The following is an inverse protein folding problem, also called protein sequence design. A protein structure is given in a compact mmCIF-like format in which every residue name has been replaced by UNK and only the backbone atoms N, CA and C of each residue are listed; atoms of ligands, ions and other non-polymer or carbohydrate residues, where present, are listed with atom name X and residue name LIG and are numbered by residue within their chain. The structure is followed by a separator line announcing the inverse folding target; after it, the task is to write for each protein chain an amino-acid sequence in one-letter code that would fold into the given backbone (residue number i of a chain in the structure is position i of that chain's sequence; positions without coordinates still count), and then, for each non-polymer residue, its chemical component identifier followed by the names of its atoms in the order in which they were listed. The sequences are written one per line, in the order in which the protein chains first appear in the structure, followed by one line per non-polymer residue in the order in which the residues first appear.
data_IF_555812877704
#
_entry.id   IF_555812877704
#
_cell.length_a   1.000
_cell.length_b   1.000
_cell.length_c   1.000
_cell.angle_alpha   90.00
_cell.angle_beta   90.00
_cell.angle_gamma   90.00
#
_symmetry.space_group_name_H-M   'P 1'
#
loop_
_entity.id
_entity.type
_entity.pdbx_description
1 polymer ?
#
# COMPACT_ATOMS: atom_id res chain seq x y z
N UNK A 1 21.72 -19.95 47.05
CA UNK A 1 21.43 -20.83 46.21
C UNK A 1 20.58 -21.07 44.88
N UNK A 2 19.27 -21.68 45.08
CA UNK A 2 18.39 -22.07 44.77
C UNK A 2 17.52 -21.07 43.49
N UNK A 3 17.15 -19.74 44.65
CA UNK A 3 16.46 -18.60 43.99
C UNK A 3 17.30 -17.97 42.91
N UNK A 4 18.99 -17.46 43.58
CA UNK A 4 19.65 -16.89 42.74
C UNK A 4 19.47 -17.70 41.26
N UNK A 5 19.93 -18.56 40.97
CA UNK A 5 19.89 -19.42 39.67
C UNK A 5 18.39 -19.64 38.77
N UNK A 6 17.31 -19.63 39.79
CA UNK A 6 15.79 -18.97 39.14
C UNK A 6 16.06 -17.38 38.23
N UNK A 7 16.55 -16.61 39.28
CA UNK A 7 16.56 -15.23 38.31
C UNK A 7 17.38 -15.23 37.30
N UNK A 8 18.49 -15.51 37.43
CA UNK A 8 19.77 -16.13 36.33
C UNK A 8 18.84 -16.42 35.20
N UNK A 9 18.03 -17.34 35.27
CA UNK A 9 17.62 -18.40 34.29
C UNK A 9 16.64 -17.78 33.45
N UNK A 10 15.77 -16.51 34.51
CA UNK A 10 14.61 -15.85 34.14
C UNK A 10 15.35 -14.50 32.96
N UNK A 11 16.35 -13.99 33.35
CA UNK A 11 16.91 -12.60 33.02
C UNK A 11 17.57 -13.23 31.36
N UNK A 12 18.00 -14.47 31.14
CA UNK A 12 18.36 -15.16 30.04
C UNK A 12 17.37 -15.20 29.54
N UNK A 13 16.23 -15.89 29.63
CA UNK A 13 15.42 -16.36 28.84
C UNK A 13 14.86 -14.78 28.14
N UNK A 14 14.73 -13.84 29.26
CA UNK A 14 13.87 -12.39 28.73
C UNK A 14 15.09 -12.00 27.39
N UNK A 15 16.34 -12.21 27.66
CA UNK A 15 18.00 -11.54 26.61
C UNK A 15 17.27 -12.33 25.20
N UNK A 16 17.14 -13.44 25.26
CA UNK A 16 16.71 -14.45 24.25
C UNK A 16 15.09 -14.15 24.17
N UNK A 17 14.60 -13.57 24.27
CA UNK A 17 13.26 -13.67 23.65
C UNK A 17 13.20 -12.01 23.23
N UNK A 18 13.66 -11.42 24.06
CA UNK A 18 14.15 -9.88 23.13
C UNK A 18 14.93 -9.89 22.00
N UNK A 19 16.30 -11.18 21.57
CA UNK A 19 16.82 -11.30 21.06
C UNK A 19 15.83 -11.73 19.67
N UNK A 20 15.52 -12.52 19.86
CA UNK A 20 14.22 -13.61 18.95
C UNK A 20 13.37 -12.18 18.40
N UNK A 21 12.68 -11.35 19.28
CA UNK A 21 11.66 -10.16 18.49
C UNK A 21 12.20 -9.47 18.11
N UNK A 22 13.63 -9.25 18.20
CA UNK A 22 14.43 -7.98 16.90
C UNK A 22 14.59 -8.90 15.72
N UNK A 23 15.26 -9.99 15.97
CA UNK A 23 15.54 -10.28 14.71
C UNK A 23 14.10 -10.82 14.08
N UNK A 24 13.22 -11.61 14.52
CA UNK A 24 11.78 -11.31 13.40
C UNK A 24 11.41 -10.19 12.94
N UNK A 25 11.65 -9.22 13.62
CA UNK A 25 11.37 -7.99 12.97
C UNK A 25 12.09 -7.22 12.20
N UNK A 26 12.94 -7.23 12.08
CA UNK A 26 14.41 -7.40 11.12
C UNK A 26 14.40 -7.39 9.71
N UNK A 27 14.08 -9.25 9.99
CA UNK A 27 13.57 -9.62 8.95
C UNK A 27 12.37 -9.36 8.11
N UNK A 28 11.20 -8.75 8.72
CA UNK A 28 9.84 -8.01 8.41
C UNK A 28 10.50 -6.63 7.58
N UNK A 29 10.98 -5.65 8.75
CA UNK A 29 11.37 -4.75 8.11
C UNK A 29 11.59 -4.69 7.11
N UNK A 30 12.86 -5.64 6.56
CA UNK A 30 13.74 -5.68 5.38
C UNK A 30 12.69 -6.00 3.93
N UNK A 31 11.39 -7.22 4.19
CA UNK A 31 11.15 -7.89 3.37
C UNK A 31 9.59 -6.41 3.03
N UNK A 32 9.54 -5.30 3.91
CA UNK A 32 8.18 -4.40 4.19
C UNK A 32 8.91 -3.24 3.05
N UNK A 33 10.61 -3.06 3.27
CA UNK A 33 11.16 -2.19 2.58
C UNK A 33 11.58 -2.58 1.21
N UNK A 34 11.74 -3.92 0.74
CA UNK A 34 11.72 -4.24 -0.68
C UNK A 34 10.28 -4.47 -1.35
N UNK A 35 9.68 -4.81 -0.56
CA UNK A 35 8.19 -5.19 -1.47
C UNK A 35 7.73 -3.57 -1.45
N UNK A 36 7.69 -2.49 -0.65
CA UNK A 36 7.47 -1.31 -1.01
C UNK A 36 8.04 -0.49 -2.12
N UNK A 37 9.41 -0.67 -2.14
CA UNK A 37 9.95 -0.09 -3.13
C UNK A 37 9.99 -0.36 -4.71
N UNK A 38 9.43 -1.61 -4.91
CA UNK A 38 9.15 -2.43 -6.05
C UNK A 38 7.82 -2.23 -6.58
N UNK A 39 6.63 -2.22 -5.41
CA UNK A 39 5.40 -1.85 -5.54
C UNK A 39 5.36 -0.39 -6.22
N UNK A 40 5.81 0.68 -5.48
CA UNK A 40 5.74 1.79 -5.69
C UNK A 40 6.72 2.77 -7.03
N UNK A 41 7.37 1.81 -7.95
CA UNK A 41 7.84 1.83 -8.92
C UNK A 41 7.25 1.68 -10.23
N UNK A 42 5.88 0.89 -9.99
CA UNK A 42 4.88 0.59 -10.91
C UNK A 42 3.52 1.41 -11.23
N UNK A 43 3.50 1.45 -12.72
CA UNK A 43 1.76 2.94 -12.50
C UNK A 43 1.06 2.13 -11.80
N UNK A 44 0.88 2.77 -11.14
CA UNK A 44 -0.68 3.25 -10.06
C UNK A 44 -1.96 2.61 -10.61
N UNK A 45 -2.01 3.42 -11.82
CA UNK A 45 -3.21 3.41 -12.95
C UNK A 45 -2.81 2.71 -14.27
N UNK A 46 -3.58 1.40 -14.48
CA UNK A 46 -3.51 1.25 -15.64
C UNK A 46 -4.91 1.27 -16.46
N UNK A 47 -4.97 1.42 -17.57
CA UNK A 47 -6.59 1.42 -17.93
C UNK A 47 -6.38 0.77 -19.33
N UNK A 48 -7.60 0.03 -19.20
CA UNK A 48 -7.80 -1.32 -20.51
C UNK A 48 -8.19 -0.11 -21.70
N UNK A 49 -7.55 -0.50 -23.19
CA UNK A 49 -7.44 0.17 -24.09
C UNK A 49 -8.72 0.04 -25.13
N UNK A 50 -9.69 -1.07 -24.46
CA UNK A 50 -10.78 -1.09 -25.36
C UNK A 50 -11.87 -1.19 -24.45
N UNK A 51 -12.21 -1.09 -23.11
CA UNK A 51 -12.77 -1.23 -22.72
C UNK A 51 -13.46 0.12 -21.70
N UNK A 52 -12.07 0.81 -22.05
CA UNK A 52 -11.29 2.06 -21.26
C UNK A 52 -11.80 1.65 -19.67
N UNK A 53 -11.63 0.90 -19.07
CA UNK A 53 -12.02 0.67 -17.85
C UNK A 53 -10.08 0.92 -17.22
N UNK A 54 -10.61 1.60 -15.84
CA UNK A 54 -9.34 2.01 -15.11
C UNK A 54 -9.48 0.82 -14.16
N UNK A 55 -8.01 0.44 -13.76
CA UNK A 55 -7.83 -0.67 -13.00
C UNK A 55 -6.40 0.24 -12.34
N UNK A 56 -6.22 0.17 -10.98
CA UNK A 56 -5.92 0.12 -9.86
C UNK A 56 -4.78 -0.76 -9.49
N UNK A 57 -3.52 -0.63 -9.92
CA UNK A 57 -2.18 -1.52 -9.60
C UNK A 57 -1.94 -1.94 -8.42
N UNK A 58 -3.01 -1.75 -7.20
CA UNK A 58 -2.34 -1.75 -5.66
C UNK A 58 -2.20 -4.01 -5.81
N UNK A 59 -1.02 -3.70 -5.87
CA UNK A 59 -0.53 -5.17 -5.68
C UNK A 59 -1.19 -5.50 -4.27
N UNK A 60 -2.06 -6.72 -3.91
CA UNK A 60 -1.85 -7.36 -2.84
C UNK A 60 -1.63 -6.87 -1.40
N UNK A 61 -0.18 -7.55 -2.04
CA UNK A 61 1.36 -7.32 -0.98
C UNK A 61 1.50 -6.13 -0.61
N UNK A 62 1.74 -4.57 -0.62
CA UNK A 62 1.59 -3.54 -1.07
C UNK A 62 1.00 -2.76 0.40
N UNK A 63 -0.72 -3.76 0.25
CA UNK A 63 -1.91 -3.47 1.12
C UNK A 63 -1.48 -4.17 2.18
N UNK A 64 -0.76 -5.37 1.86
CA UNK A 64 -0.72 -6.22 3.07
C UNK A 64 0.44 -5.49 4.17
N UNK A 65 1.13 -4.82 3.71
CA UNK A 65 2.65 -4.26 3.95
C UNK A 65 1.71 -2.62 4.69
N UNK A 66 1.30 -2.51 4.10
CA UNK A 66 0.51 -0.94 4.50
C UNK A 66 0.13 -1.15 5.94
N UNK A 67 -1.02 -2.19 5.81
CA UNK A 67 -1.71 -2.93 6.91
C UNK A 67 -0.70 -3.09 8.44
N UNK A 68 0.07 -4.41 8.12
CA UNK A 68 0.82 -4.55 8.98
C UNK A 68 1.96 -3.40 9.43
N UNK A 69 2.18 -2.75 8.96
CA UNK A 69 2.99 -1.39 9.79
C UNK A 69 1.69 -0.21 10.41
N UNK A 70 1.05 -0.23 9.77
CA UNK A 70 -0.20 0.25 10.57
C UNK A 70 -0.59 -0.60 12.05
N UNK A 71 -0.69 -1.89 11.86
CA UNK A 71 -1.40 -3.03 13.52
C UNK A 71 0.56 -2.54 14.12
N UNK A 72 1.36 -2.64 13.60
CA UNK A 72 3.00 -2.17 14.28
C UNK A 72 2.61 -0.83 15.50
N UNK A 73 1.96 0.18 14.60
CA UNK A 73 1.94 1.47 15.37
C UNK A 73 0.90 1.26 16.53
N UNK A 74 0.12 1.01 16.12
CA UNK A 74 -1.46 0.83 16.62
C UNK A 74 -1.28 -0.07 18.02
N UNK A 75 -0.81 -0.88 17.81
CA UNK A 75 -0.10 -1.72 19.30
C UNK A 75 0.03 -0.91 19.99
N UNK A 76 2.02 -0.61 20.01
CA UNK A 76 2.33 -0.20 21.53
C UNK A 76 2.28 -0.95 22.22
N UNK A 77 3.14 -1.88 21.53
CA UNK A 77 3.11 -3.29 22.87
C UNK A 77 4.74 -3.68 23.36
N UNK A 78 5.65 -2.67 22.85
CA UNK A 78 6.64 -3.08 22.38
C UNK A 78 7.29 -2.02 22.34
N UNK A 79 7.83 -0.82 22.72
CA UNK A 79 9.26 -0.42 22.43
C UNK A 79 9.07 0.72 21.25
N UNK A 80 8.32 2.19 20.84
CA UNK A 80 8.44 2.93 20.23
C UNK A 80 9.79 3.28 19.40
N UNK A 81 10.98 2.35 20.77
CA UNK A 81 12.51 2.71 20.24
C UNK A 81 13.25 1.25 19.42
N UNK A 82 12.05 0.95 18.99
CA UNK A 82 12.72 -0.51 18.19
C UNK A 82 12.14 -0.21 17.18
N UNK A 83 11.28 0.96 16.12
CA UNK A 83 10.64 0.85 14.76
C UNK A 83 11.89 1.90 13.98
N UNK A 84 13.02 1.26 12.66
CA UNK A 84 13.72 1.95 12.58
C UNK A 84 13.71 3.02 11.83
N UNK A 85 14.28 4.21 11.74
CA UNK A 85 14.06 5.31 11.76
C UNK A 85 13.68 5.50 10.48
N UNK A 86 14.01 4.46 9.54
CA UNK A 86 13.74 4.41 7.86
C UNK A 86 12.15 3.74 7.68
N UNK A 87 11.76 2.67 8.75
CA UNK A 87 10.54 2.43 8.75
C UNK A 87 9.43 3.39 8.98
N UNK A 88 9.92 4.37 10.03
CA UNK A 88 8.92 5.43 10.45
C UNK A 88 8.80 6.82 9.39
N UNK A 89 9.98 6.91 9.17
CA UNK A 89 9.41 7.66 7.73
C UNK A 89 9.23 7.40 6.58
N UNK A 90 9.25 5.99 5.84
CA UNK A 90 8.52 5.45 4.95
C UNK A 90 7.38 5.46 5.95
N UNK A 91 6.79 5.36 6.91
CA UNK A 91 5.26 5.19 8.01
C UNK A 91 4.63 6.67 7.44
N UNK A 92 5.50 7.32 7.89
CA UNK A 92 4.70 8.62 8.10
C UNK A 92 4.59 9.64 6.94
N UNK A 93 4.88 9.25 5.70
CA UNK A 93 4.63 9.05 4.11
C UNK A 93 3.58 7.87 3.99
N UNK A 94 3.39 7.06 4.57
CA UNK A 94 2.51 6.09 4.51
C UNK A 94 1.29 6.26 4.68
N UNK A 95 0.87 7.29 5.80
CA UNK A 95 -0.25 7.76 5.57
C UNK A 95 -1.00 8.60 4.83
N UNK A 96 -0.27 9.34 3.97
CA UNK A 96 -0.13 10.00 2.68
C UNK A 96 -0.31 8.90 1.41
N UNK A 97 0.26 7.90 1.90
CA UNK A 97 -0.06 6.69 0.89
C UNK A 97 -1.39 5.61 0.90
N UNK A 98 -2.01 5.86 1.98
CA UNK A 98 -3.12 4.83 2.17
C UNK A 98 -4.17 5.79 2.12
N UNK A 99 -4.10 7.17 2.37
CA UNK A 99 -5.01 8.60 1.77
C UNK A 99 -5.05 8.08 -0.18
N UNK A 100 -3.56 8.01 -0.41
CA UNK A 100 -3.61 8.13 -1.94
C UNK A 100 -4.45 7.21 -2.61
N UNK A 101 -4.16 5.26 -1.80
CA UNK A 101 -4.70 4.25 -2.31
C UNK A 101 -6.07 4.37 -2.09
N UNK A 102 -7.00 4.96 -1.06
CA UNK A 102 -8.59 5.12 -1.09
C UNK A 102 -9.05 5.55 -2.02
N UNK A 103 -8.37 6.91 -1.83
CA UNK A 103 -8.75 8.20 -3.31
C UNK A 103 -8.54 7.53 -4.46
N UNK A 104 -7.75 6.70 -4.52
CA UNK A 104 -7.75 6.19 -6.16
C UNK A 104 -8.22 5.32 -6.17
N UNK A 105 -8.75 4.37 -5.25
CA UNK A 105 -9.69 3.17 -4.93
C UNK A 105 -10.44 4.11 -5.24
N UNK A 106 -11.27 4.88 -4.63
CA UNK A 106 -13.01 5.57 -4.87
C UNK A 106 -12.71 6.37 -5.94
N UNK A 107 -11.95 7.20 -6.52
CA UNK A 107 -11.80 7.57 -8.21
C UNK A 107 -12.20 6.38 -8.79
N UNK A 108 -11.30 5.16 -9.02
CA UNK A 108 -11.31 4.34 -10.37
C UNK A 108 -12.76 3.73 -10.08
N UNK A 109 -13.70 3.36 -8.92
CA UNK A 109 -14.32 3.18 -9.01
C UNK A 109 -15.62 3.50 -9.35
N UNK A 110 -15.92 5.67 -9.20
CA UNK A 110 -16.40 6.41 -9.44
C UNK A 110 -16.57 6.23 -11.04
N UNK A 111 -15.53 6.38 -11.38
CA UNK A 111 -15.01 6.61 -13.10
C UNK A 111 -15.47 5.21 -13.63
N UNK A 112 -15.46 4.09 -13.46
CA UNK A 112 -15.97 2.92 -13.22
C UNK A 112 -17.43 2.84 -13.19
N UNK A 113 -18.40 3.13 -12.32
CA UNK A 113 -19.73 3.23 -12.29
C UNK A 113 -19.97 4.40 -13.50
N UNK A 114 -19.80 5.36 -13.49
CA UNK A 114 -19.69 6.33 -14.53
C UNK A 114 -19.97 5.67 -16.12
N UNK A 115 -19.14 5.00 -16.60
CA UNK A 115 -18.92 4.26 -17.49
C UNK A 115 -19.62 3.35 -17.73
N UNK A 116 -20.13 2.32 -16.54
CA UNK A 116 -20.62 1.29 -17.07
C UNK A 116 -22.63 1.56 -17.29
N UNK A 117 -22.61 2.49 -16.05
CA UNK A 117 -24.19 3.34 -16.49
C UNK A 117 -24.68 4.01 -17.33
N UNK A 118 -23.26 4.70 -18.20
CA UNK A 118 -23.38 5.48 -19.40
C UNK A 118 -24.68 4.80 -20.51
N UNK A 119 -25.85 5.33 -20.65
CA UNK A 119 -26.77 5.26 -21.74
C UNK A 119 -26.00 4.95 -23.17
N UNK A 120 -26.65 4.20 -24.14
CA UNK A 120 -26.02 3.92 -24.91
C UNK A 120 -26.36 5.03 -26.27
N UNK A 121 -27.11 5.96 -26.02
CA UNK A 121 -27.05 7.43 -26.64
C UNK A 121 -25.79 8.32 -26.43
N UNK A 122 -25.83 8.04 -24.96
CA UNK A 122 -24.46 8.97 -24.27
C UNK A 122 -22.87 8.48 -24.83
N UNK A 123 -23.16 7.07 -25.28
CA UNK A 123 -21.89 6.38 -25.63
C UNK A 123 -21.87 6.93 -27.17
N UNK A 124 -23.21 7.06 -27.75
CA UNK A 124 -22.88 7.62 -29.37
C UNK A 124 -22.75 8.80 -29.42
N UNK A 125 -23.12 9.58 -28.70
CA UNK A 125 -22.31 11.06 -28.50
C UNK A 125 -21.20 11.20 -27.96
N UNK A 126 -20.59 10.50 -27.21
CA UNK A 126 -19.25 11.09 -26.92
C UNK A 126 -17.92 9.85 -28.51
N UNK A 127 -18.56 8.88 -28.64
CA UNK A 127 -18.08 8.48 -29.93
C UNK A 127 -17.89 9.56 -31.23
N UNK A 128 -19.13 10.52 -31.27
CA UNK A 128 -19.51 11.45 -32.53
C UNK A 128 -18.58 12.62 -31.96
N UNK A 129 -18.09 13.10 -30.66
CA UNK A 129 -17.49 14.11 -30.09
C UNK A 129 -16.36 13.51 -30.46
N UNK A 130 -15.96 12.62 -30.08
CA UNK A 130 -14.19 11.91 -30.48
C UNK A 130 -13.67 11.89 -31.42
N UNK A 131 -14.91 11.73 -32.44
CA UNK A 131 -14.50 11.46 -33.84
C UNK A 131 -14.31 13.20 -34.21
N UNK A 132 -14.90 14.03 -33.95
CA UNK A 132 -15.37 15.52 -34.39
C UNK A 132 -14.49 16.22 -33.42
N UNK A 133 -13.43 15.60 -32.41
CA UNK A 133 -12.35 16.62 -32.00
C UNK A 133 -10.90 15.89 -32.74
N UNK A 134 -11.06 14.54 -33.19
CA UNK A 134 -10.33 14.38 -34.11
C UNK A 134 -10.12 14.40 -35.40
N UNK A 135 -10.86 14.90 -36.13
CA UNK A 135 -11.16 15.65 -37.40
C UNK A 135 -10.70 16.99 -37.25
N UNK A 136 -10.81 17.81 -36.45
CA UNK A 136 -10.98 19.25 -36.56
C UNK A 136 -9.83 19.63 -35.52
N UNK A 137 -9.11 19.15 -34.66
CA UNK A 137 -8.16 19.72 -33.77
C UNK A 137 -7.17 18.68 -33.51
N UNK A 138 -6.56 17.40 -33.81
CA UNK A 138 -5.18 16.80 -33.88
C UNK A 138 -4.88 16.85 -36.03
N UNK A 139 -4.43 17.83 -36.45
CA UNK A 139 -3.33 17.87 -37.50
C UNK A 139 -3.03 16.44 -38.00
N UNK A 140 -3.09 15.82 -39.43
CA UNK A 140 -2.66 14.76 -39.49
C UNK A 140 -0.98 13.94 -39.37
#
# INVERSE_FOLDING_TARGET
DAGKRVLDKYEEILQLLDAFATSIFDDWSKSVGQAANFNLKQNLLTRNPETHIITTNFDPQLIGVLREVKYMQQTKAGNTANIPEEATKMYQENEKFVNYVTNLDYTTKSYNKVRMTILDVEKQQQQKNKLFYNFFFIPN
#
